data_IF_485371575415
#
_entry.id   IF_485371575415
#
_cell.length_a   1.000
_cell.length_b   1.000
_cell.length_c   1.000
_cell.angle_alpha   90.00
_cell.angle_beta   90.00
_cell.angle_gamma   90.00
#
_symmetry.space_group_name_H-M   'P 1'
#
loop_
_entity.id
_entity.type
_entity.pdbx_description
1 polymer ?
#
# COMPACT_ATOMS: atom_id res chain seq x y z
N UNK A 1 -27.80 -29.65 -39.40
CA UNK A 1 -26.87 -28.33 -40.24
C UNK A 1 -25.60 -28.26 -39.73
N UNK A 2 -24.36 -28.47 -40.09
CA UNK A 2 -23.56 -28.14 -39.11
C UNK A 2 -23.17 -26.63 -39.61
N UNK A 3 -23.03 -25.60 -39.94
CA UNK A 3 -21.90 -24.77 -40.57
C UNK A 3 -20.90 -24.24 -39.70
N UNK A 4 -19.76 -24.81 -40.34
CA UNK A 4 -18.39 -24.53 -39.93
C UNK A 4 -18.30 -23.13 -40.58
N UNK A 5 -17.89 -22.15 -39.59
CA UNK A 5 -17.31 -21.20 -39.87
C UNK A 5 -16.14 -20.81 -40.85
N UNK A 6 -15.80 -19.82 -41.98
CA UNK A 6 -14.56 -19.83 -42.96
C UNK A 6 -14.18 -18.63 -42.41
N UNK A 7 -12.68 -18.58 -42.33
CA UNK A 7 -11.72 -17.94 -41.97
C UNK A 7 -11.47 -16.95 -43.36
N UNK A 8 -11.08 -15.87 -43.77
CA UNK A 8 -10.85 -15.22 -44.66
C UNK A 8 -9.77 -14.44 -44.21
N UNK A 9 -8.34 -14.60 -44.76
CA UNK A 9 -7.65 -13.82 -44.42
C UNK A 9 -7.04 -13.05 -45.84
N UNK A 10 -7.21 -11.81 -45.77
CA UNK A 10 -7.02 -11.18 -46.75
C UNK A 10 -5.22 -9.86 -46.31
N UNK A 11 -4.66 -10.26 -46.98
CA UNK A 11 -3.26 -9.11 -46.68
C UNK A 11 -2.87 -7.94 -47.46
N UNK A 12 -2.88 -6.66 -46.38
CA UNK A 12 -2.49 -6.20 -47.03
C UNK A 12 -1.43 -5.19 -46.27
N UNK A 13 -0.29 -4.89 -46.60
CA UNK A 13 0.97 -4.34 -46.12
C UNK A 13 1.07 -3.87 -44.62
N UNK A 14 1.28 -4.69 -43.39
CA UNK A 14 2.17 -4.37 -42.19
C UNK A 14 1.20 -4.22 -40.67
N UNK A 15 -0.14 -4.45 -41.07
CA UNK A 15 -0.79 -4.58 -40.03
C UNK A 15 -2.06 -5.56 -40.67
N UNK A 16 -2.07 -6.57 -39.15
CA UNK A 16 -3.25 -7.72 -39.01
C UNK A 16 -3.79 -7.58 -38.44
N UNK A 17 -4.90 -6.40 -38.70
CA UNK A 17 -6.29 -6.20 -38.16
C UNK A 17 -7.15 -7.44 -38.32
N UNK A 18 -7.85 -8.02 -37.17
CA UNK A 18 -8.97 -9.24 -36.99
C UNK A 18 -10.09 -8.34 -36.17
N UNK A 19 -11.23 -8.61 -37.08
CA UNK A 19 -12.96 -8.19 -36.57
C UNK A 19 -13.25 -9.35 -36.21
N UNK A 20 -13.52 -9.15 -34.70
CA UNK A 20 -14.34 -9.79 -34.29
C UNK A 20 -15.48 -9.47 -33.95
N UNK A 21 -16.41 -9.98 -34.59
CA UNK A 21 -18.06 -9.37 -34.42
C UNK A 21 -18.72 -10.62 -33.08
N UNK A 22 -18.85 -9.38 -31.51
CA UNK A 22 -19.20 -10.93 -30.63
C UNK A 22 -18.43 -10.41 -29.46
N UNK A 23 -19.26 -9.63 -28.39
CA UNK A 23 -19.08 -9.29 -26.84
C UNK A 23 -18.10 -10.09 -26.40
N UNK A 24 -16.73 -9.37 -26.80
CA UNK A 24 -15.39 -10.35 -25.57
C UNK A 24 -14.57 -9.11 -25.33
N UNK A 25 -14.48 -8.08 -24.91
CA UNK A 25 -14.17 -6.84 -24.33
C UNK A 25 -13.51 -7.22 -23.23
N UNK A 26 -13.60 -8.02 -22.05
CA UNK A 26 -12.76 -8.42 -21.10
C UNK A 26 -11.67 -9.49 -21.04
N UNK A 27 -11.54 -10.04 -22.27
CA UNK A 27 -10.48 -11.34 -22.82
C UNK A 27 -9.12 -10.39 -23.21
N UNK A 28 -9.84 -9.28 -23.68
CA UNK A 28 -8.35 -8.59 -23.93
C UNK A 28 -7.40 -8.09 -23.12
N UNK A 29 -8.30 -7.56 -21.66
CA UNK A 29 -6.90 -7.17 -21.16
C UNK A 29 -6.15 -7.64 -20.15
N UNK A 30 -7.00 -8.99 -20.16
CA UNK A 30 -6.25 -10.61 -19.43
C UNK A 30 -4.92 -10.85 -20.11
N UNK A 31 -5.30 -10.96 -21.57
CA UNK A 31 -4.28 -11.18 -23.30
C UNK A 31 -2.54 -10.21 -22.71
N UNK A 32 -3.08 -8.81 -22.94
CA UNK A 32 -2.47 -8.30 -22.81
C UNK A 32 -1.29 -7.85 -21.57
N UNK A 33 -1.64 -8.48 -20.70
CA UNK A 33 -0.91 -8.57 -19.33
C UNK A 33 -0.09 -10.14 -19.30
N UNK A 34 -0.18 -10.97 -19.86
CA UNK A 34 0.48 -11.93 -20.36
C UNK A 34 1.46 -12.06 -21.53
N UNK A 35 1.71 -10.93 -22.41
CA UNK A 35 2.59 -10.75 -23.30
C UNK A 35 3.77 -10.77 -23.13
N UNK A 36 3.87 -9.70 -22.18
CA UNK A 36 5.51 -9.71 -21.85
C UNK A 36 6.02 -10.10 -21.56
N UNK A 37 6.34 -12.01 -21.47
CA UNK A 37 7.23 -12.95 -21.22
C UNK A 37 7.34 -13.24 -22.72
N UNK A 38 8.59 -13.42 -23.17
CA UNK A 38 9.72 -13.42 -23.94
C UNK A 38 9.38 -13.05 -25.39
N UNK A 39 10.39 -11.98 -25.76
CA UNK A 39 10.88 -11.50 -27.30
C UNK A 39 12.38 -11.56 -26.84
N UNK A 40 13.49 -12.27 -26.76
CA UNK A 40 14.54 -12.13 -26.67
C UNK A 40 15.04 -12.75 -27.97
N UNK A 41 15.75 -11.77 -29.24
CA UNK A 41 16.12 -12.68 -30.22
C UNK A 41 17.54 -12.49 -30.35
N UNK A 42 17.84 -13.78 -30.86
CA UNK A 42 19.45 -13.56 -31.00
C UNK A 42 19.39 -13.63 -32.67
N UNK A 43 19.71 -12.77 -32.86
CA UNK A 43 20.78 -13.05 -34.38
C UNK A 43 22.04 -11.92 -34.91
N UNK A 44 23.38 -12.38 -34.94
CA UNK A 44 24.23 -12.22 -35.62
C UNK A 44 24.98 -10.75 -34.98
N UNK A 45 26.51 -11.42 -35.18
CA UNK A 45 27.89 -10.88 -35.16
C UNK A 45 28.37 -9.57 -36.15
N UNK A 46 28.59 -8.45 -35.95
CA UNK A 46 29.19 -7.74 -36.80
C UNK A 46 29.83 -6.71 -35.98
N UNK A 47 30.91 -6.99 -35.98
CA UNK A 47 31.76 -5.46 -35.21
C UNK A 47 31.76 -4.51 -36.48
N UNK A 48 32.11 -3.25 -35.94
CA UNK A 48 33.50 -1.93 -36.58
C UNK A 48 33.38 -1.36 -35.19
N UNK A 49 34.56 -1.13 -34.78
CA UNK A 49 35.64 0.26 -34.46
C UNK A 49 34.78 1.27 -33.94
N UNK A 50 35.30 1.48 -32.91
CA UNK A 50 35.77 2.64 -31.55
C UNK A 50 35.27 4.09 -31.80
N UNK A 51 34.15 4.65 -31.94
CA UNK A 51 34.87 5.84 -31.10
C UNK A 51 33.76 6.73 -30.19
N UNK A 52 33.95 7.06 -28.92
CA UNK A 52 33.29 8.00 -27.64
C UNK A 52 31.92 7.77 -27.62
N UNK A 53 31.73 6.83 -26.63
CA UNK A 53 30.19 7.69 -25.31
C UNK A 53 30.98 7.25 -24.34
N UNK A 54 30.74 8.51 -23.24
CA UNK A 54 30.81 8.76 -21.72
C UNK A 54 30.64 7.68 -21.15
N UNK A 55 31.19 6.52 -20.35
CA UNK A 55 30.17 5.98 -19.47
C UNK A 55 29.80 6.29 -18.06
N UNK A 56 28.93 6.66 -18.10
CA UNK A 56 27.81 6.86 -17.12
C UNK A 56 28.01 5.49 -15.80
N UNK A 57 29.32 5.29 -15.54
CA UNK A 57 29.51 4.52 -14.44
C UNK A 57 28.29 4.55 -13.05
N UNK A 58 27.19 3.49 -13.14
CA UNK A 58 26.48 3.31 -12.08
C UNK A 58 27.51 2.55 -11.32
N UNK A 59 27.20 3.20 -9.95
CA UNK A 59 27.91 2.66 -8.36
C UNK A 59 27.49 1.72 -8.00
N UNK A 60 27.21 0.46 -8.29
CA UNK A 60 26.94 -0.48 -7.70
C UNK A 60 27.08 -0.08 -5.99
N UNK A 61 26.36 0.78 -5.06
CA UNK A 61 25.88 -0.21 -3.71
C UNK A 61 25.29 -1.64 -3.51
N UNK A 62 26.33 -2.56 -4.00
CA UNK A 62 26.20 -3.81 -3.40
C UNK A 62 26.96 -3.93 -2.12
N UNK A 63 26.15 -4.00 -1.09
CA UNK A 63 26.85 -4.99 0.34
C UNK A 63 26.80 -4.24 1.70
N UNK A 64 25.85 -3.43 1.93
CA UNK A 64 25.58 -3.65 3.66
C UNK A 64 24.23 -4.07 4.23
N UNK A 65 25.35 -5.55 4.43
CA UNK A 65 24.28 -6.28 5.68
C UNK A 65 23.67 -5.31 6.45
N UNK A 66 22.56 -4.67 6.31
CA UNK A 66 21.92 -3.38 7.17
C UNK A 66 21.37 -4.46 8.52
N UNK A 67 22.11 -4.25 9.71
CA UNK A 67 22.08 -4.39 11.00
C UNK A 67 20.83 -3.69 11.14
N UNK A 68 19.42 -3.82 11.25
CA UNK A 68 18.58 -3.29 11.86
C UNK A 68 18.97 -2.46 13.52
N UNK A 69 19.52 -1.40 13.18
CA UNK A 69 19.53 -0.93 14.41
C UNK A 69 18.28 -0.72 15.27
N UNK A 70 17.97 -0.79 16.49
CA UNK A 70 16.69 -0.55 17.23
C UNK A 70 16.78 1.19 17.48
N UNK A 71 15.34 1.69 17.01
CA UNK A 71 15.31 2.52 16.99
C UNK A 71 14.45 3.15 18.36
N UNK A 72 14.62 4.72 18.58
CA UNK A 72 14.51 5.51 19.96
C UNK A 72 12.72 5.70 19.79
N UNK A 73 12.40 4.79 21.06
CA UNK A 73 10.92 5.29 21.40
C UNK A 73 10.87 6.88 21.94
N UNK A 74 10.11 7.67 21.12
CA UNK A 74 9.75 9.43 21.73
C UNK A 74 8.51 8.86 22.94
N UNK A 75 8.74 8.89 24.29
CA UNK A 75 7.91 9.21 25.19
C UNK A 75 6.65 9.53 25.20
N UNK A 76 5.55 8.68 25.23
CA UNK A 76 3.93 9.69 24.76
C UNK A 76 4.16 10.09 26.65
N UNK A 77 3.82 11.29 26.70
CA UNK A 77 3.37 12.09 28.07
C UNK A 77 1.96 11.56 28.14
N UNK A 78 2.15 10.54 29.51
CA UNK A 78 0.35 10.34 29.71
C UNK A 78 0.16 11.28 30.70
N UNK A 79 -1.01 12.39 30.41
CA UNK A 79 -1.55 13.39 31.44
C UNK A 79 -2.25 12.84 32.45
N UNK A 80 -2.37 12.78 33.72
CA UNK A 80 -3.03 12.80 34.76
C UNK A 80 -4.84 13.11 34.66
N UNK A 81 -5.61 12.39 35.07
CA UNK A 81 -7.02 12.55 35.21
C UNK A 81 -8.00 13.10 36.61
N UNK A 82 -8.18 14.31 36.63
CA UNK A 82 -8.86 14.81 37.77
C UNK A 82 -10.52 14.55 37.72
N UNK A 83 -10.82 13.96 38.89
CA UNK A 83 -12.42 13.26 39.18
C UNK A 83 -13.15 14.54 39.45
N UNK A 84 -14.67 14.12 38.82
CA UNK A 84 -15.68 14.78 39.38
C UNK A 84 -17.02 15.31 38.30
N UNK A 85 -18.00 15.00 38.39
CA UNK A 85 -19.69 15.56 37.83
C UNK A 85 -19.58 15.70 36.53
N UNK A 86 -21.08 14.97 35.91
CA UNK A 86 -22.21 15.16 35.67
C UNK A 86 -22.35 16.69 34.77
N UNK A 87 -22.21 15.74 33.11
CA UNK A 87 -22.53 16.64 31.86
C UNK A 87 -23.20 15.62 31.12
N UNK A 88 -23.80 16.11 30.31
CA UNK A 88 -23.96 15.57 28.85
C UNK A 88 -22.60 15.50 28.41
N UNK A 89 -21.55 14.36 28.07
CA UNK A 89 -20.55 14.75 27.71
C UNK A 89 -20.21 14.25 26.18
N UNK A 90 -20.26 15.19 25.20
CA UNK A 90 -19.76 15.48 24.43
C UNK A 90 -19.02 14.90 24.33
N UNK A 91 -18.11 13.71 24.11
CA UNK A 91 -17.09 13.61 24.45
C UNK A 91 -16.39 13.83 22.94
N UNK A 92 -15.57 15.02 23.54
CA UNK A 92 -14.70 15.53 22.94
C UNK A 92 -13.60 14.77 22.22
N UNK A 93 -13.66 14.50 20.86
CA UNK A 93 -13.01 13.46 20.20
C UNK A 93 -11.44 13.18 20.73
N UNK A 94 -11.60 12.11 21.40
CA UNK A 94 -10.75 11.35 21.96
C UNK A 94 -9.05 11.50 20.79
N UNK A 95 -8.47 12.76 20.56
CA UNK A 95 -7.59 13.20 20.10
C UNK A 95 -6.80 11.69 19.40
N UNK A 96 -7.27 11.56 18.72
CA UNK A 96 -6.63 10.39 17.87
C UNK A 96 -5.40 11.16 16.95
N UNK A 97 -3.87 9.98 17.50
CA UNK A 97 -2.67 10.94 17.09
C UNK A 97 -2.72 11.04 15.86
N UNK A 98 -3.23 10.02 14.51
CA UNK A 98 -2.43 9.65 13.34
C UNK A 98 -3.47 9.78 12.58
N UNK A 99 -3.45 10.51 11.44
CA UNK A 99 -4.32 10.44 10.21
C UNK A 99 -4.10 9.31 9.27
N UNK A 100 -5.21 8.20 8.40
CA UNK A 100 -5.05 7.32 7.59
C UNK A 100 -5.18 7.58 6.38
N UNK A 101 -4.58 7.77 5.75
CA UNK A 101 -4.60 8.35 3.78
C UNK A 101 -4.26 6.79 3.12
N UNK A 102 -4.88 6.61 2.34
CA UNK A 102 -4.52 6.43 0.96
C UNK A 102 -4.45 7.10 -0.30
N UNK A 103 -2.74 6.53 -0.72
CA UNK A 103 -3.05 7.07 -1.84
C UNK A 103 -2.77 6.70 -3.19
N UNK A 104 -3.29 6.81 -4.32
CA UNK A 104 -3.79 6.69 -5.68
C UNK A 104 -2.68 7.01 -7.10
N UNK A 105 -2.19 6.04 -7.70
CA UNK A 105 -1.53 6.35 -8.68
C UNK A 105 -2.09 5.15 -10.27
N UNK A 106 -2.10 5.92 -11.37
CA UNK A 106 -1.98 5.32 -12.28
C UNK A 106 -0.69 4.60 -12.64
N UNK A 107 -1.16 3.46 -13.41
CA UNK A 107 0.15 3.10 -13.51
C UNK A 107 0.68 3.52 -15.15
N UNK A 108 2.16 3.25 -15.62
CA UNK A 108 2.95 3.88 -17.26
C UNK A 108 1.79 2.36 -17.77
N UNK A 109 1.66 2.54 -19.09
CA UNK A 109 1.42 2.27 -19.96
C UNK A 109 -0.31 1.26 -19.88
N UNK A 110 -0.99 2.05 -18.52
CA UNK A 110 -2.15 1.43 -18.36
C UNK A 110 -3.07 2.20 -19.49
N UNK A 111 -3.12 2.82 -19.71
CA UNK A 111 -4.31 3.81 -20.14
C UNK A 111 -4.83 4.64 -19.03
N UNK A 112 -4.19 4.66 -18.05
CA UNK A 112 -5.14 4.90 -16.58
C UNK A 112 -6.10 3.94 -15.98
N UNK A 113 -5.85 2.72 -16.89
CA UNK A 113 -7.15 2.03 -16.42
C UNK A 113 -6.05 0.76 -15.04
N UNK A 114 -5.49 0.85 -14.74
CA UNK A 114 -4.42 -0.35 -13.91
C UNK A 114 -3.76 0.72 -12.81
N UNK A 115 -4.15 0.46 -11.46
CA UNK A 115 -3.93 1.50 -10.39
C UNK A 115 -2.70 1.01 -9.21
N UNK A 116 -2.17 1.64 -9.16
CA UNK A 116 -1.64 1.20 -7.49
C UNK A 116 -1.75 2.08 -5.98
N UNK A 117 -2.34 1.34 -5.09
CA UNK A 117 -2.55 1.40 -3.85
C UNK A 117 -1.87 1.65 -2.88
N UNK A 118 -1.29 2.84 -2.14
CA UNK A 118 -0.89 2.59 -0.51
C UNK A 118 -1.26 3.51 0.66
N UNK A 119 -0.53 3.13 1.61
CA UNK A 119 -1.29 3.74 2.87
C UNK A 119 -0.36 4.41 3.17
N UNK A 120 -0.69 5.92 4.11
CA UNK A 120 0.51 6.68 4.37
C UNK A 120 -0.11 7.29 5.27
N UNK A 121 0.32 6.95 6.47
CA UNK A 121 0.00 6.97 8.48
C UNK A 121 1.15 8.31 8.67
N UNK A 122 0.28 9.32 9.23
CA UNK A 122 0.66 10.98 9.63
C UNK A 122 0.61 11.01 10.73
N UNK A 123 1.37 11.16 11.32
CA UNK A 123 1.24 11.84 13.49
C UNK A 123 0.53 13.41 12.91
N UNK A 124 -0.77 13.95 13.56
CA UNK A 124 -1.27 14.96 13.56
C UNK A 124 -0.47 15.87 13.64
N UNK A 125 0.62 15.79 14.55
CA UNK A 125 1.80 16.95 14.81
C UNK A 125 2.44 17.33 13.65
N UNK A 126 2.11 16.37 12.68
CA UNK A 126 3.09 16.56 11.05
C UNK A 126 2.49 17.61 10.26
N UNK A 127 1.36 17.89 10.46
CA UNK A 127 0.41 18.93 10.05
C UNK A 127 0.18 20.30 10.63
N UNK A 128 1.03 20.36 12.24
CA UNK A 128 0.46 21.50 12.97
C UNK A 128 1.04 22.68 12.77
N UNK A 129 2.28 23.07 11.46
CA UNK A 129 2.40 24.19 10.67
C UNK A 129 1.38 24.81 9.86
N UNK A 130 0.31 24.20 9.16
CA UNK A 130 -0.99 23.99 8.24
C UNK A 130 -1.76 24.16 9.26
N UNK A 131 -2.55 25.26 9.73
CA UNK A 131 -4.04 24.70 10.84
C UNK A 131 -4.68 24.93 10.00
N UNK A 132 -5.19 25.49 8.72
CA UNK A 132 -6.49 25.16 7.71
C UNK A 132 -5.94 23.53 7.13
N UNK A 133 -5.12 23.60 6.82
CA UNK A 133 -5.06 21.79 6.39
C UNK A 133 -5.48 20.86 7.38
N UNK A 134 -5.14 21.36 8.35
CA UNK A 134 -5.55 20.16 9.88
C UNK A 134 -6.88 20.47 10.24
N UNK A 135 -7.59 21.54 10.22
CA UNK A 135 -8.37 22.18 10.40
C UNK A 135 -9.68 21.37 9.39
N UNK A 136 -9.27 21.59 8.15
CA UNK A 136 -9.79 20.75 6.96
C UNK A 136 -9.80 19.38 6.99
N UNK A 137 -8.55 18.45 7.52
CA UNK A 137 -8.63 16.74 7.78
C UNK A 137 -9.75 16.77 8.82
N UNK A 138 -9.94 17.26 9.96
CA UNK A 138 -10.42 16.89 10.87
C UNK A 138 -11.88 17.13 10.46
N UNK A 139 -12.65 18.24 9.56
CA UNK A 139 -14.40 18.59 9.08
C UNK A 139 -14.24 16.87 8.05
N UNK A 140 -13.06 16.54 7.50
CA UNK A 140 -13.27 15.39 6.65
C UNK A 140 -13.60 14.06 7.36
N UNK A 141 -12.57 14.26 9.08
CA UNK A 141 -13.18 12.82 10.07
C UNK A 141 -14.58 12.66 10.12
N UNK A 142 -14.79 13.52 10.34
CA UNK A 142 -16.68 14.09 11.12
C UNK A 142 -17.43 13.52 10.21
N UNK A 143 -17.07 13.15 8.71
CA UNK A 143 -17.88 13.02 7.89
C UNK A 143 -17.70 11.49 7.29
N UNK A 144 -16.69 10.58 7.96
CA UNK A 144 -16.43 9.39 7.66
C UNK A 144 -16.36 8.38 8.93
N UNK A 145 -16.74 7.19 8.30
CA UNK A 145 -16.85 6.30 9.77
C UNK A 145 -15.77 6.07 10.46
N UNK A 146 -15.97 5.68 11.92
CA UNK A 146 -15.01 5.42 12.64
C UNK A 146 -14.52 4.18 12.47
N UNK A 147 -13.50 3.75 13.22
CA UNK A 147 -13.21 2.31 12.81
C UNK A 147 -14.04 1.35 13.79
N UNK A 148 -13.93 0.20 13.20
CA UNK A 148 -15.00 -0.95 13.74
C UNK A 148 -14.06 -1.39 15.06
N UNK A 149 -12.85 -0.97 15.33
CA UNK A 149 -11.98 -1.38 16.35
C UNK A 149 -12.40 -0.25 17.31
N UNK A 150 -12.73 0.45 17.11
CA UNK A 150 -13.31 1.69 18.25
C UNK A 150 -14.42 0.94 18.66
N UNK A 151 -14.83 0.75 19.66
CA UNK A 151 -16.31 -0.13 20.89
C UNK A 151 -17.42 0.94 21.14
N UNK A 152 -17.36 2.21 19.50
CA UNK A 152 -18.33 2.79 19.64
C UNK A 152 -19.74 2.30 19.15
N UNK A 153 -21.18 2.54 20.17
CA UNK A 153 -22.22 1.89 19.68
C UNK A 153 -22.69 3.10 18.60
N UNK A 154 -22.94 2.88 17.34
CA UNK A 154 -23.03 3.81 16.33
C UNK A 154 -24.77 3.00 16.09
N UNK A 155 -25.59 3.98 16.69
CA UNK A 155 -27.07 3.98 16.93
C UNK A 155 -27.48 4.76 15.22
N UNK A 156 -26.63 4.98 14.06
CA UNK A 156 -27.23 5.57 13.43
C UNK A 156 -27.64 5.19 11.96
N UNK A 157 -28.92 5.16 11.19
CA UNK A 157 -29.36 4.61 10.30
C UNK A 157 -28.80 5.66 9.55
N UNK A 158 -28.33 4.46 8.62
CA UNK A 158 -27.27 5.21 7.59
C UNK A 158 -28.09 5.63 6.10
N UNK A 159 -27.55 7.06 6.47
CA UNK A 159 -27.30 7.50 4.89
C UNK A 159 -26.34 7.24 3.70
N UNK A 160 -26.21 7.00 2.35
CA UNK A 160 -24.81 6.18 1.93
C UNK A 160 -23.64 6.36 2.32
N UNK A 161 -22.98 5.24 3.02
CA UNK A 161 -21.82 5.74 4.22
C UNK A 161 -20.28 6.03 2.68
N UNK A 162 -20.08 7.03 3.28
CA UNK A 162 -18.88 7.65 2.63
C UNK A 162 -17.68 6.66 3.19
N UNK A 163 -16.38 6.25 2.70
CA UNK A 163 -15.94 5.52 2.93
C UNK A 163 -14.49 6.17 3.42
N UNK A 164 -14.13 7.28 2.45
CA UNK A 164 -13.00 7.93 2.12
C UNK A 164 -13.42 9.33 1.81
N UNK A 165 -12.46 10.09 1.90
CA UNK A 165 -12.63 11.83 1.49
C UNK A 165 -11.56 12.15 0.74
N UNK A 166 -11.68 12.68 -0.43
CA UNK A 166 -11.03 13.35 -1.70
C UNK A 166 -10.25 14.18 -0.73
N UNK A 167 -8.71 14.46 -0.80
CA UNK A 167 -7.74 15.51 0.12
C UNK A 167 -7.64 16.10 -1.30
N UNK A 168 -7.61 17.69 -1.66
CA UNK A 168 -7.58 18.20 -2.39
C UNK A 168 -6.27 18.49 -2.73
N UNK A 169 -5.73 18.08 -4.14
CA UNK A 169 -4.22 18.24 -4.42
C UNK A 169 -3.50 19.69 -3.70
N UNK A 170 -4.43 20.76 -4.34
CA UNK A 170 -3.41 21.81 -3.80
C UNK A 170 -3.05 21.92 -2.24
N UNK A 171 -3.62 21.23 -1.26
CA UNK A 171 -3.70 21.30 0.45
C UNK A 171 -2.41 20.04 0.37
N UNK A 172 -2.95 18.82 -0.21
CA UNK A 172 -1.83 17.79 0.52
C UNK A 172 -0.48 17.96 0.01
N UNK A 173 -0.29 18.42 -1.82
CA UNK A 173 0.86 18.79 -2.01
C UNK A 173 2.20 19.93 -1.37
N UNK A 174 1.41 20.99 -0.71
CA UNK A 174 1.64 21.69 0.02
C UNK A 174 2.57 20.66 1.39
N UNK A 175 2.73 19.59 1.89
CA UNK A 175 2.75 18.85 3.27
C UNK A 175 4.02 18.27 2.96
N UNK A 176 5.03 19.21 3.01
CA UNK A 176 6.45 18.33 2.93
C UNK A 176 7.38 18.15 3.99
N UNK A 177 6.46 17.42 5.37
CA UNK A 177 7.40 17.16 6.66
C UNK A 177 7.53 15.83 6.12
N UNK A 178 8.28 15.08 6.42
CA UNK A 178 9.23 13.94 6.63
C UNK A 178 8.96 13.06 7.43
N UNK A 179 7.44 13.13 8.01
CA UNK A 179 7.20 12.33 9.09
C UNK A 179 5.83 11.28 9.31
N UNK A 180 5.68 10.77 8.39
CA UNK A 180 4.62 9.86 7.62
C UNK A 180 5.41 8.36 7.28
N UNK A 181 4.75 7.32 7.69
CA UNK A 181 5.20 6.37 7.32
C UNK A 181 4.13 5.83 5.95
N UNK A 182 5.06 5.34 4.69
CA UNK A 182 4.20 4.66 3.92
C UNK A 182 4.33 3.21 3.95
N UNK A 183 3.25 2.74 3.87
CA UNK A 183 2.82 1.26 3.39
C UNK A 183 2.53 1.03 2.28
N UNK A 184 3.60 0.19 0.93
CA UNK A 184 2.88 0.29 -0.12
C UNK A 184 3.40 -1.63 0.18
N UNK A 185 3.17 -2.16 -1.16
CA UNK A 185 3.61 -3.95 -1.66
C UNK A 185 3.96 -3.62 -2.88
N UNK A 186 4.72 -4.19 -3.69
CA UNK A 186 5.56 -4.30 -4.30
C UNK A 186 5.76 -5.65 -5.00
N UNK A 187 5.99 -6.40 -5.91
CA UNK A 187 6.80 -7.57 -6.31
C UNK A 187 7.96 -6.84 -6.14
N UNK A 188 8.89 -7.15 -5.00
CA UNK A 188 10.45 -6.69 -5.31
C UNK A 188 10.88 -8.37 -6.07
N UNK A 189 11.85 -7.93 -6.62
CA UNK A 189 12.77 -8.81 -7.69
C UNK A 189 14.22 -7.66 -7.33
N UNK A 190 15.13 -8.71 -7.26
CA UNK A 190 16.36 -8.35 -6.93
C UNK A 190 17.41 -8.33 -8.07
N UNK A 191 17.95 -7.98 -8.71
CA UNK A 191 18.74 -8.65 -9.97
C UNK A 191 20.56 -9.31 -9.18
N UNK A 192 20.13 -10.59 -9.67
CA UNK A 192 21.10 -11.85 -9.09
C UNK A 192 22.57 -11.36 -9.95
N UNK A 193 23.67 -10.89 -9.59
CA UNK A 193 24.84 -10.78 -10.39
C UNK A 193 25.12 -12.68 -10.53
N UNK A 194 24.99 -13.27 -10.00
CA UNK A 194 25.60 -14.63 -10.04
C UNK A 194 24.76 -15.31 -10.65
N UNK A 195 24.02 -15.04 -11.03
CA UNK A 195 22.67 -16.20 -11.90
C UNK A 195 21.86 -15.49 -13.21
N UNK A 196 22.71 -14.21 -13.40
CA UNK A 196 21.81 -13.16 -14.38
C UNK A 196 20.33 -13.09 -14.27
N UNK A 197 19.85 -13.28 -13.26
CA UNK A 197 18.92 -13.54 -13.23
C UNK A 197 18.41 -12.37 -12.53
N UNK A 198 16.99 -12.24 -12.18
CA UNK A 198 15.86 -11.37 -11.11
C UNK A 198 15.60 -12.52 -10.15
N UNK A 199 15.70 -12.40 -9.07
CA UNK A 199 15.21 -13.22 -8.04
C UNK A 199 14.17 -12.20 -7.20
N UNK A 200 12.95 -12.59 -7.03
CA UNK A 200 11.84 -12.26 -5.82
C UNK A 200 12.72 -12.74 -4.68
N UNK A 201 12.39 -11.67 -3.71
CA UNK A 201 12.63 -11.88 -2.62
C UNK A 201 11.88 -12.45 -1.56
N UNK A 202 12.22 -13.77 -1.23
CA UNK A 202 11.34 -14.55 -0.28
C UNK A 202 11.09 -14.75 0.98
N UNK A 203 12.01 -14.01 1.82
CA UNK A 203 11.66 -13.35 3.19
C UNK A 203 10.64 -12.69 3.41
N UNK A 204 9.98 -12.66 3.99
CA UNK A 204 8.65 -12.23 4.27
C UNK A 204 8.70 -10.50 3.91
N UNK A 205 7.66 -9.62 4.11
CA UNK A 205 7.66 -8.42 3.44
C UNK A 205 8.52 -7.61 3.17
N UNK A 206 9.83 -8.58 2.47
CA UNK A 206 10.79 -7.68 1.61
C UNK A 206 10.07 -7.10 0.54
N UNK A 207 9.06 -7.51 -0.16
CA UNK A 207 8.09 -6.86 -0.87
C UNK A 207 7.40 -5.10 -0.36
N UNK A 208 7.12 -5.45 0.57
CA UNK A 208 6.76 -4.32 1.90
C UNK A 208 7.67 -3.34 2.04
N UNK A 209 8.73 -2.76 1.20
CA UNK A 209 10.05 -1.81 1.75
C UNK A 209 9.51 -0.78 3.07
N UNK A 210 10.07 -1.08 3.82
CA UNK A 210 10.38 -0.14 5.03
C UNK A 210 11.12 0.70 5.44
N UNK A 211 12.02 1.53 4.69
CA UNK A 211 13.34 1.93 4.93
C UNK A 211 13.06 3.22 5.12
N UNK A 212 14.20 4.14 5.32
CA UNK A 212 14.03 5.55 5.90
C UNK A 212 13.05 6.37 4.72
N UNK A 213 13.12 5.99 3.49
CA UNK A 213 12.66 6.78 2.79
C UNK A 213 11.19 6.67 2.78
N UNK A 214 10.56 5.49 3.09
CA UNK A 214 9.28 4.88 4.03
C UNK A 214 8.64 5.46 5.29
N UNK A 215 9.70 5.31 5.72
CA UNK A 215 9.58 5.99 7.26
C UNK A 215 9.65 7.45 7.73
N UNK A 216 10.05 7.84 7.02
CA UNK A 216 10.18 9.44 7.02
C UNK A 216 9.50 10.23 5.76
N UNK A 217 8.26 9.54 5.18
CA UNK A 217 7.43 9.63 4.25
C UNK A 217 6.99 11.27 4.41
N UNK A 218 6.88 12.09 3.25
CA UNK A 218 6.41 13.51 2.76
C UNK A 218 5.14 13.45 2.17
N UNK A 219 3.80 13.80 3.12
CA UNK A 219 2.25 13.81 2.60
C UNK A 219 2.71 14.15 0.88
N UNK A 220 3.28 14.82 0.44
CA UNK A 220 3.72 15.62 -0.85
C UNK A 220 4.56 14.76 -1.71
N UNK A 221 5.30 13.73 -1.28
CA UNK A 221 6.18 12.96 -2.49
C UNK A 221 5.16 12.17 -3.22
N UNK A 222 6.12 12.31 -4.17
CA UNK A 222 5.29 11.65 -5.80
C UNK A 222 5.99 10.53 -5.51
N UNK A 223 6.79 9.77 -5.03
CA UNK A 223 7.58 8.26 -4.88
C UNK A 223 6.27 7.28 -4.47
N UNK A 224 6.26 6.05 -5.35
CA UNK A 224 5.89 5.41 -4.79
C UNK A 224 6.54 4.04 -4.58
N UNK A 225 6.24 2.59 -3.53
CA UNK A 225 7.49 1.63 -3.61
C UNK A 225 6.99 0.94 -5.15
N UNK A 226 6.55 1.28 -6.34
CA UNK A 226 6.83 0.86 -7.35
C UNK A 226 7.27 1.91 -8.55
N UNK A 227 8.25 1.27 -9.48
CA UNK A 227 9.01 2.25 -10.42
C UNK A 227 8.08 2.59 -11.79
N UNK A 228 7.12 1.69 -11.50
CA UNK A 228 6.14 2.87 -12.94
C UNK A 228 4.73 2.89 -12.15
N UNK A 229 4.67 3.33 -11.16
CA UNK A 229 3.70 4.66 -10.51
C UNK A 229 3.59 6.16 -11.11
N UNK A 230 2.45 6.71 -11.47
CA UNK A 230 2.56 8.05 -12.05
C UNK A 230 2.48 9.07 -10.84
N UNK A 231 3.61 9.20 -10.67
CA UNK A 231 3.61 10.33 -9.29
C UNK A 231 2.85 11.33 -9.14
N UNK A 232 3.33 12.03 -10.01
CA UNK A 232 2.28 13.20 -10.93
C UNK A 232 1.02 13.47 -10.70
N UNK A 233 0.36 12.15 -11.06
CA UNK A 233 -1.09 12.25 -11.28
C UNK A 233 -1.52 11.27 -9.68
N UNK A 234 -0.97 11.36 -8.67
CA UNK A 234 -1.06 10.71 -7.45
C UNK A 234 -2.27 11.51 -6.91
N UNK A 235 -3.54 10.87 -6.80
CA UNK A 235 -4.13 11.23 -5.96
C UNK A 235 -4.53 10.82 -4.16
N UNK A 236 -4.91 11.31 -3.25
CA UNK A 236 -5.17 11.30 -1.92
C UNK A 236 -6.45 11.40 -1.45
N UNK A 237 -6.70 9.99 -0.45
CA UNK A 237 -7.73 10.28 0.29
C UNK A 237 -7.57 9.77 1.67
N UNK A 238 -8.71 10.14 2.55
CA UNK A 238 -8.18 9.99 4.16
C UNK A 238 -9.55 9.52 4.30
N UNK A 239 -8.95 8.54 4.93
CA UNK A 239 -10.24 6.72 5.69
C UNK A 239 -10.52 7.44 7.10
N UNK A 240 -9.61 7.94 7.65
CA UNK A 240 -9.48 8.54 9.05
C UNK A 240 -9.35 8.55 9.89
N UNK A 241 -8.73 8.36 11.48
CA UNK A 241 -7.94 7.92 12.00
C UNK A 241 -7.87 7.22 13.15
N UNK A 242 -6.57 7.12 13.52
CA UNK A 242 -6.41 6.31 14.54
C UNK A 242 -5.06 6.15 15.54
N UNK A 243 -5.61 5.75 16.88
CA UNK A 243 -4.19 5.78 17.49
C UNK A 243 -2.74 4.94 17.72
N UNK A 244 -2.77 3.95 16.66
CA UNK A 244 -2.21 2.91 16.39
C UNK A 244 -1.09 4.05 15.03
N UNK A 245 0.30 3.81 15.60
CA UNK A 245 1.16 4.63 14.64
C UNK A 245 1.15 3.76 13.19
N UNK A 246 2.13 4.29 12.34
CA UNK A 246 1.87 4.20 10.86
C UNK A 246 3.06 2.81 11.27
N UNK A 247 4.11 3.06 11.86
CA UNK A 247 5.27 2.19 12.25
C UNK A 247 4.64 0.48 13.11
N UNK A 248 3.94 0.78 13.67
CA UNK A 248 2.64 -0.31 14.25
C UNK A 248 2.25 -1.23 13.52
N UNK A 249 1.76 -0.11 12.46
CA UNK A 249 0.65 -0.86 11.65
C UNK A 249 1.31 -1.49 10.79
N UNK A 250 2.79 -1.36 10.35
CA UNK A 250 4.09 -2.07 9.13
C UNK A 250 3.88 -3.33 10.58
N UNK A 251 4.06 -2.91 11.70
CA UNK A 251 4.84 -3.87 12.46
C UNK A 251 3.76 -4.88 12.44
N UNK A 252 2.27 -4.76 12.31
CA UNK A 252 1.19 -5.87 12.42
C UNK A 252 0.65 -5.99 11.38
N UNK A 253 1.30 -5.84 9.97
CA UNK A 253 0.97 -6.78 8.38
C UNK A 253 2.19 -7.69 8.52
N UNK A 254 3.45 -7.11 8.97
CA UNK A 254 4.76 -8.02 8.46
C UNK A 254 5.55 -8.35 9.82
N UNK A 255 4.26 -8.75 10.39
CA UNK A 255 5.31 -9.65 11.99
C UNK A 255 5.72 -11.05 11.67
N UNK A 256 5.69 -11.69 10.08
CA UNK A 256 6.41 -12.56 10.05
C UNK A 256 8.15 -12.55 9.58
N UNK A 257 8.39 -11.10 9.94
CA UNK A 257 9.53 -10.87 9.55
C UNK A 257 10.72 -10.04 10.69
N UNK A 258 10.15 -9.89 12.07
CA UNK A 258 10.76 -9.23 13.33
C UNK A 258 11.52 -9.84 14.62
N UNK A 259 11.52 -11.21 14.13
CA UNK A 259 11.87 -12.61 15.06
C UNK A 259 10.47 -12.79 16.42
N UNK A 260 9.55 -12.27 15.28
CA UNK A 260 8.20 -12.11 16.47
C UNK A 260 7.33 -13.25 16.36
N UNK A 261 7.63 -14.25 15.36
CA UNK A 261 7.20 -15.91 15.57
C UNK A 261 7.46 -16.49 16.16
N UNK A 262 8.95 -16.27 16.77
CA UNK A 262 9.02 -17.32 17.57
C UNK A 262 8.83 -16.85 19.77
N UNK A 263 8.10 -15.74 19.39
CA UNK A 263 7.56 -15.33 21.12
C UNK A 263 6.21 -15.41 21.08
N UNK A 264 5.06 -15.66 19.87
CA UNK A 264 3.52 -15.60 20.08
C UNK A 264 3.74 -16.02 18.83
N UNK A 265 2.75 -17.26 18.77
CA UNK A 265 2.20 -17.72 17.88
C UNK A 265 0.84 -16.91 16.73
N UNK A 266 1.27 -15.64 16.52
CA UNK A 266 0.39 -14.81 15.72
C UNK A 266 0.05 -15.29 14.60
N UNK A 267 -0.83 -15.48 14.15
CA UNK A 267 -1.30 -15.67 12.40
C UNK A 267 -1.38 -14.88 11.52
N UNK A 268 -0.52 -15.50 10.45
CA UNK A 268 0.00 -14.11 9.29
C UNK A 268 -1.18 -13.14 8.74
N UNK A 269 -0.76 -12.18 8.98
CA UNK A 269 -1.73 -11.26 8.39
C UNK A 269 -2.22 -11.01 6.58
N UNK A 270 -3.01 -12.26 6.61
CA UNK A 270 -3.41 -12.58 5.32
C UNK A 270 -2.43 -12.90 4.08
N UNK A 271 -1.49 -12.43 4.24
CA UNK A 271 0.31 -12.76 3.41
C UNK A 271 1.04 -12.86 3.77
N UNK A 272 2.47 -13.41 3.64
CA UNK A 272 3.75 -13.02 4.03
C UNK A 272 4.17 -11.96 3.50
N UNK A 273 3.64 -11.28 2.16
CA UNK A 273 4.23 -10.49 1.39
C UNK A 273 5.88 -10.25 1.40
N UNK A 274 5.90 -11.04 1.04
CA UNK A 274 7.10 -11.83 0.22
C UNK A 274 7.09 -11.08 -1.44
N UNK A 275 8.29 -10.76 -1.66
CA UNK A 275 7.98 -10.20 -3.23
C UNK A 275 7.69 -11.94 -4.24
N UNK A 276 8.41 -13.01 -3.52
CA UNK A 276 7.52 -14.32 -4.48
C UNK A 276 5.80 -13.90 -4.04
N UNK A 277 5.39 -13.92 -3.09
CA UNK A 277 4.13 -13.74 -3.15
C UNK A 277 3.04 -12.89 -3.94
N UNK A 278 3.91 -11.74 -4.41
CA UNK A 278 3.22 -11.09 -5.56
C UNK A 278 2.13 -11.38 -6.62
N UNK A 279 1.22 -11.32 -6.81
CA UNK A 279 0.27 -11.93 -7.74
C UNK A 279 -0.75 -10.81 -8.49
N UNK A 280 -0.46 -10.10 -9.42
CA UNK A 280 -1.32 -9.04 -10.41
C UNK A 280 -2.44 -9.11 -9.99
N UNK A 281 -3.33 -10.68 -10.11
CA UNK A 281 -4.74 -10.34 -9.82
C UNK A 281 -4.83 -10.50 -8.25
N UNK A 282 -4.02 -11.30 -7.46
CA UNK A 282 -5.21 -12.16 -6.04
C UNK A 282 -4.47 -11.52 -4.59
N UNK A 283 -2.94 -11.12 -5.23
CA UNK A 283 -2.01 -10.59 -4.29
C UNK A 283 -1.26 -9.56 -4.49
N UNK A 284 -1.82 -8.90 -4.69
CA UNK A 284 -0.91 -7.68 -5.43
C UNK A 284 -0.95 -5.92 -4.14
N UNK A 285 -0.45 -5.01 -4.28
CA UNK A 285 -0.79 -4.00 -3.67
C UNK A 285 -1.97 -3.51 -3.20
N UNK A 286 -2.85 -3.76 -4.18
CA UNK A 286 -4.11 -3.18 -3.92
C UNK A 286 -5.46 -4.26 -2.87
N UNK A 287 -4.32 -5.74 -2.71
CA UNK A 287 -4.75 -6.38 -1.39
C UNK A 287 -4.06 -6.27 -0.38
N UNK A 288 -2.70 -5.53 -0.44
CA UNK A 288 -2.14 -4.89 0.33
C UNK A 288 -2.33 -3.81 1.28
N UNK A 289 -2.83 -2.75 -0.14
CA UNK A 289 -3.69 -1.44 0.78
C UNK A 289 -4.93 -1.88 1.70
N UNK A 290 -5.76 -3.12 1.00
CA UNK A 290 -7.22 -3.31 1.32
C UNK A 290 -6.56 -4.38 2.85
N UNK A 291 -5.71 -4.78 2.94
CA UNK A 291 -5.32 -5.23 4.23
C UNK A 291 -4.96 -4.30 5.49
N UNK A 292 -4.35 -3.54 5.15
CA UNK A 292 -4.07 -2.53 5.97
C UNK A 292 -5.07 -1.49 6.37
N UNK A 293 -5.64 -1.45 4.94
CA UNK A 293 -6.86 -0.67 6.05
C UNK A 293 -8.07 -1.21 6.22
N UNK A 294 -8.78 -2.41 6.53
CA UNK A 294 -9.44 -3.23 7.13
C UNK A 294 -8.95 -4.31 8.04
N UNK A 295 -7.65 -4.70 8.32
CA UNK A 295 -7.43 -5.72 9.25
C UNK A 295 -6.86 -4.95 10.37
N UNK A 296 -5.75 -3.94 9.65
CA UNK A 296 -4.95 -3.52 10.83
C UNK A 296 -5.27 -1.96 11.84
N UNK A 297 -6.06 -1.07 10.64
CA UNK A 297 -6.80 0.30 10.81
C UNK A 297 -8.39 -0.16 11.26
N UNK A 298 -9.05 -1.43 10.79
CA UNK A 298 -10.33 -1.64 11.27
C UNK A 298 -11.35 -0.42 10.46
N UNK A 299 -10.63 0.16 9.16
CA UNK A 299 -11.79 0.76 8.47
C UNK A 299 -11.87 0.07 7.01
N UNK A 300 -12.71 0.92 6.10
CA UNK A 300 -13.24 0.13 5.08
C UNK A 300 -12.04 -0.44 4.29
N UNK A 301 -12.26 -1.35 3.42
CA UNK A 301 -11.56 -1.89 2.12
C UNK A 301 -11.93 -1.92 1.10
N UNK A 302 -13.04 -0.43 0.83
CA UNK A 302 -13.15 -0.37 -0.13
C UNK A 302 -12.36 1.16 -1.12
N UNK A 303 -11.93 1.02 -2.07
CA UNK A 303 -11.01 1.79 -2.68
C UNK A 303 -11.53 2.69 -3.71
N UNK A 304 -11.21 4.32 -4.00
CA UNK A 304 -11.55 4.83 -5.02
C UNK A 304 -11.52 4.58 -6.31
N UNK A 305 -12.74 4.48 -7.44
CA UNK A 305 -12.33 4.21 -8.81
C UNK A 305 -11.35 2.94 -9.83
N UNK A 306 -11.27 1.93 -8.98
CA UNK A 306 -9.85 1.27 -9.44
C UNK A 306 -10.30 0.73 -10.51
N UNK A 307 -11.68 0.51 -10.79
CA UNK A 307 -12.23 -0.25 -12.08
C UNK A 307 -12.05 -2.26 -11.81
N UNK A 308 -11.18 -2.30 -12.57
CA UNK A 308 -10.97 -3.76 -12.70
C UNK A 308 -10.11 -4.11 -11.38
N UNK A 309 -9.44 -3.33 -10.99
CA UNK A 309 -8.54 -3.77 -10.51
C UNK A 309 -8.39 -3.71 -8.73
N UNK A 310 -9.95 -3.66 -8.79
CA UNK A 310 -10.03 -3.94 -6.92
C UNK A 310 -10.64 -5.32 -7.27
N UNK A 311 -9.99 -6.33 -7.56
CA UNK A 311 -10.45 -8.10 -7.73
C UNK A 311 -10.92 -8.50 -6.40
N UNK A 312 -10.34 -8.37 -5.42
CA UNK A 312 -10.20 -9.66 -3.84
C UNK A 312 -10.72 -8.46 -2.93
N UNK A 313 -11.87 -9.07 -2.07
CA UNK A 313 -12.15 -8.77 -0.41
C UNK A 313 -11.26 -9.72 0.32
N UNK A 314 -10.40 -9.13 0.97
CA UNK A 314 -9.69 -9.08 2.33
C UNK A 314 -10.34 -9.44 3.11
N UNK A 315 -9.80 -10.70 3.91
CA UNK A 315 -10.84 -11.26 5.02
C UNK A 315 -9.45 -11.25 5.81
N UNK A 316 -9.93 -10.86 7.02
CA UNK A 316 -8.67 -10.82 8.35
C UNK A 316 -8.42 -11.90 8.80
N UNK A 317 -7.98 -11.90 9.95
CA UNK A 317 -7.33 -12.97 10.56
C UNK A 317 -8.10 -12.71 11.99
N UNK A 318 -8.95 -13.89 12.32
CA UNK A 318 -10.25 -14.09 13.69
C UNK A 318 -9.25 -14.14 14.93
N UNK A 319 -9.19 -12.88 15.89
CA UNK A 319 -8.86 -13.10 17.37
C UNK A 319 -9.98 -13.42 18.30
N UNK A 320 -9.13 -14.03 19.36
CA UNK A 320 -10.19 -14.21 20.78
C UNK A 320 -9.76 -12.49 21.06
N UNK A 321 -10.69 -11.91 21.63
CA UNK A 321 -10.45 -10.35 22.25
C UNK A 321 -11.55 -9.92 23.40
N UNK A 322 -11.60 -10.39 24.43
CA UNK A 322 -12.48 -10.09 26.17
C UNK A 322 -14.05 -11.88 24.95
N UNK A 323 -13.69 -12.62 24.94
CA UNK A 323 -14.25 -13.75 24.41
C UNK A 323 -15.11 -12.98 22.91
N UNK A 324 -14.89 -12.15 22.23
CA UNK A 324 -15.29 -12.07 21.31
C UNK A 324 -14.59 -12.17 20.21
N UNK A 325 -14.87 -12.60 18.98
CA UNK A 325 -13.81 -13.10 17.45
C UNK A 325 -14.05 -11.47 16.89
N UNK A 326 -12.73 -10.91 17.23
CA UNK A 326 -12.73 -9.54 16.39
C UNK A 326 -11.17 -10.01 15.36
N UNK A 327 -11.87 -9.79 14.02
CA UNK A 327 -11.17 -9.68 12.67
C UNK A 327 -10.10 -8.69 12.50
N UNK A 328 -8.84 -8.28 12.94
CA UNK A 328 -7.70 -7.82 13.56
C UNK A 328 -6.49 -8.67 13.33
N UNK A 329 -5.42 -7.66 12.76
CA UNK A 329 -4.14 -8.49 12.94
C UNK A 329 -3.39 -7.72 13.70
N UNK A 330 -2.85 -8.62 14.92
CA UNK A 330 -2.25 -8.25 15.76
C UNK A 330 -1.14 -7.41 15.46
N UNK A 331 -0.66 -6.04 16.10
CA UNK A 331 0.77 -5.57 16.34
C UNK A 331 0.91 -6.42 17.78
N UNK A 332 2.70 -7.35 16.90
CA UNK A 332 3.31 -7.80 18.36
C UNK A 332 3.53 -6.91 19.18
N UNK A 333 3.69 -7.53 20.48
CA UNK A 333 3.68 -6.76 21.85
C UNK A 333 5.54 -6.52 21.29
N UNK A 334 5.69 -5.58 21.54
CA UNK A 334 7.10 -4.68 21.57
C UNK A 334 8.16 -5.77 22.93
N UNK A 335 8.83 -6.52 22.14
CA UNK A 335 9.53 -7.48 22.77
C UNK A 335 9.75 -6.30 23.58
N UNK A 336 10.16 -6.42 25.19
CA UNK A 336 10.90 -5.43 26.00
C UNK A 336 12.51 -5.90 25.45
N UNK A 337 12.98 -4.88 24.86
CA UNK A 337 14.18 -4.93 24.40
C UNK A 337 15.04 -4.61 25.73
N UNK A 338 15.31 -5.02 26.46
CA UNK A 338 16.04 -5.14 27.70
C UNK A 338 17.28 -4.37 26.83
N UNK A 339 17.12 -3.23 27.65
CA UNK A 339 18.38 -2.50 27.32
C UNK A 339 19.45 -2.79 28.11
N UNK A 340 20.28 -3.92 28.00
CA UNK A 340 21.12 -4.39 28.56
C UNK A 340 22.07 -3.33 28.17
N UNK A 341 22.59 -2.37 29.00
CA UNK A 341 23.58 -2.03 29.53
C UNK A 341 24.47 -2.16 29.75
#
# INVERSE_FOLDING_TARGET
>A
MSSTPSIEVQRFGGALLMRFAGSTLAAFALLLVLSHKSYVNETDQQQPTSNGLRSLQWQDEAGEEDRYLPYRHHPHQHSSVNTGLDSSVVSEPSSKDYFVFLQKFPLQNSFKMIFHTEVVVCPRQAFAKDAHFLESLDALVLELPPSSFDDIIINKKAKKQIHFAVVAKNQWSAQSDPSCVQLGYGGKSDWSSVDNAYEFCRTACCGSPHKNDNSNYALNSLDAVIKNAMGEEKEVYLYGVSSMSGEDAYRAVCHGHMNAVEEDELPMCVSNWAGTDYNALTNNCNTFTSTVLKCVYGMSDSKPDLGVSDMVKVSCPKEKSNDKDVQMCKVPKSANILSSQ
#
